data_IF_782643933854
#
_entry.id   IF_782643933854
#
_cell.length_a   1.000
_cell.length_b   1.000
_cell.length_c   1.000
_cell.angle_alpha   90.00
_cell.angle_beta   90.00
_cell.angle_gamma   90.00
#
_symmetry.space_group_name_H-M   'P 1'
#
loop_
_entity.id
_entity.type
_entity.pdbx_description
1 polymer ?
#
# COMPACT_ATOMS: atom_id res chain seq x y z
N UNK A 1 -8.63 6.33 -0.60
CA UNK A 1 -7.67 6.62 -1.40
C UNK A 1 -6.66 6.27 -0.22
N UNK A 2 -5.11 5.17 -1.01
CA UNK A 2 -4.30 4.67 -0.64
C UNK A 2 -2.77 6.08 -0.83
N UNK A 3 -2.35 5.66 0.27
CA UNK A 3 -0.66 6.74 0.03
C UNK A 3 0.39 5.62 1.06
N UNK A 4 1.62 6.35 0.50
CA UNK A 4 2.84 5.35 1.25
C UNK A 4 3.31 6.59 1.97
N UNK A 5 3.56 5.86 3.45
CA UNK A 5 4.01 6.82 4.29
C UNK A 5 5.04 6.82 4.68
N UNK A 6 6.13 6.46 3.50
CA UNK A 6 7.59 6.60 3.55
C UNK A 6 8.35 6.83 2.51
N UNK A 7 7.59 7.64 1.48
CA UNK A 7 8.48 7.94 0.10
C UNK A 7 9.10 9.02 0.37
N UNK A 8 10.74 9.99 0.15
CA UNK A 8 11.05 10.88 0.14
C UNK A 8 10.38 12.10 -0.94
N UNK A 9 9.96 13.18 -0.53
CA UNK A 9 8.79 14.05 -1.40
C UNK A 9 9.12 13.69 -2.98
N UNK A 10 8.04 13.21 -3.74
CA UNK A 10 8.54 13.44 -5.39
C UNK A 10 7.89 11.62 -5.67
N UNK A 11 7.22 10.78 -5.06
CA UNK A 11 6.73 9.79 -5.35
C UNK A 11 5.55 9.33 -4.79
N UNK A 12 4.74 10.35 -4.54
CA UNK A 12 3.19 10.10 -3.99
C UNK A 12 2.64 8.91 -4.35
N UNK A 13 2.77 7.70 -4.73
CA UNK A 13 2.42 6.06 -5.46
C UNK A 13 0.48 6.56 -4.63
N UNK A 14 0.02 6.96 -5.05
CA UNK A 14 -1.93 7.04 -4.80
C UNK A 14 -2.46 5.96 -5.81
N UNK A 15 -3.12 4.83 -4.94
CA UNK A 15 -4.34 4.31 -5.38
C UNK A 15 -5.83 4.37 -5.13
N UNK A 16 -6.28 4.06 -5.58
CA UNK A 16 -8.13 3.81 -5.57
C UNK A 16 -8.11 2.08 -5.07
N UNK A 17 -8.34 2.23 -4.16
CA UNK A 17 -9.10 0.96 -3.45
C UNK A 17 -10.60 0.45 -4.09
N UNK A 18 -10.81 -0.49 -4.85
CA UNK A 18 -11.74 -1.11 -5.21
C UNK A 18 -12.83 -2.00 -4.80
N UNK A 19 -13.63 -2.28 -5.15
CA UNK A 19 -14.67 -3.43 -4.11
C UNK A 19 -14.11 -4.39 -3.00
N UNK A 20 -13.04 -5.00 -3.46
CA UNK A 20 -12.92 -6.65 -3.26
C UNK A 20 -11.33 -5.89 -2.24
N UNK A 21 -10.86 -4.76 -1.92
CA UNK A 21 -10.40 -4.57 -1.08
C UNK A 21 -8.69 -4.63 -1.71
N UNK A 22 -8.49 -4.74 -3.04
CA UNK A 22 -7.04 -4.32 -4.04
C UNK A 22 -7.27 -2.72 -4.70
N UNK A 23 -5.89 -2.94 -4.45
CA UNK A 23 -4.75 -1.50 -5.09
C UNK A 23 -4.04 -1.70 -5.97
N UNK A 24 -3.46 -1.37 -6.89
CA UNK A 24 -2.22 -1.87 -7.30
C UNK A 24 -1.74 -0.19 -7.47
N UNK A 25 -0.12 -0.80 -7.14
CA UNK A 25 0.64 0.51 -6.51
C UNK A 25 1.59 0.24 -7.46
N UNK A 26 2.67 1.40 -7.85
CA UNK A 26 3.55 1.03 -8.31
C UNK A 26 4.74 1.99 -7.60
N UNK A 27 5.72 1.98 -8.01
CA UNK A 27 7.42 2.47 -7.48
C UNK A 27 7.50 2.45 -5.92
N UNK A 28 6.92 1.34 -5.11
CA UNK A 28 6.90 1.05 -3.64
C UNK A 28 8.32 0.93 -3.13
N UNK A 29 8.98 1.21 -2.47
CA UNK A 29 10.02 0.41 -1.61
C UNK A 29 9.62 -1.01 -1.21
N UNK A 30 11.21 -1.54 -0.72
CA UNK A 30 10.93 -2.87 -0.27
C UNK A 30 10.20 -3.49 1.07
N UNK A 31 10.22 -2.18 1.60
CA UNK A 31 9.18 -1.90 2.95
C UNK A 31 8.56 -0.39 3.10
N UNK A 32 7.77 -0.48 3.77
CA UNK A 32 7.20 0.79 4.47
C UNK A 32 5.90 0.27 5.25
N UNK A 33 4.67 1.94 4.94
CA UNK A 33 3.96 1.72 5.83
C UNK A 33 2.93 2.24 4.53
N UNK A 34 1.68 1.38 4.20
CA UNK A 34 0.74 2.08 3.64
C UNK A 34 -0.72 2.91 4.62
N UNK A 35 -1.24 3.78 3.84
CA UNK A 35 -2.32 4.45 4.57
C UNK A 35 -3.44 4.52 3.74
N UNK A 36 -4.35 4.15 3.87
CA UNK A 36 -5.51 3.66 3.68
C UNK A 36 -6.76 4.80 4.22
N UNK A 37 -6.93 6.03 3.47
CA UNK A 37 -7.93 7.04 4.06
C UNK A 37 -8.97 7.17 3.42
N UNK A 38 -9.97 6.94 3.60
CA UNK A 38 -11.81 7.57 3.09
C UNK A 38 -12.19 8.49 4.04
N UNK A 39 -11.80 9.18 5.29
CA UNK A 39 -12.59 10.37 5.56
C UNK A 39 -11.37 11.00 6.35
N UNK A 40 -11.51 12.22 7.18
CA UNK A 40 -10.89 12.92 8.33
C UNK A 40 -10.45 12.19 9.42
N UNK A 41 -11.70 11.98 9.84
CA UNK A 41 -11.61 11.46 11.71
C UNK A 41 -10.67 9.85 11.69
N UNK A 42 -9.87 9.70 12.47
CA UNK A 42 -9.06 8.73 12.67
C UNK A 42 -10.00 7.32 12.64
N UNK A 43 -11.04 7.21 13.24
CA UNK A 43 -11.42 5.72 12.42
C UNK A 43 -11.95 5.82 10.71
N UNK A 44 -11.54 6.52 10.18
CA UNK A 44 -11.74 7.17 9.04
C UNK A 44 -10.47 6.81 7.90
N UNK A 45 -9.19 6.26 8.37
CA UNK A 45 -8.15 5.69 7.94
C UNK A 45 -7.22 4.60 8.88
N UNK A 46 -6.77 4.09 7.97
CA UNK A 46 -6.10 2.72 8.81
C UNK A 46 -4.62 2.74 7.72
N UNK A 47 -3.48 2.01 8.70
CA UNK A 47 -2.06 1.62 8.44
C UNK A 47 -2.12 0.17 8.17
N UNK A 48 -1.35 0.04 7.37
CA UNK A 48 -0.88 -1.31 6.92
C UNK A 48 0.51 -1.74 7.07
N UNK A 49 1.80 -2.39 7.35
CA UNK A 49 3.00 -2.15 7.16
C UNK A 49 2.88 -3.66 6.31
N UNK A 50 4.01 -2.98 4.82
CA UNK A 50 4.10 -4.09 4.13
C UNK A 50 5.87 -4.33 3.75
N UNK A 51 5.86 -5.74 3.50
CA UNK A 51 7.11 -6.04 3.71
C UNK A 51 7.40 -7.36 2.02
N UNK A 52 7.64 -6.15 0.98
CA UNK A 52 8.28 -6.81 -0.22
C UNK A 52 9.50 -7.96 -0.43
N UNK A 53 10.38 -7.96 0.74
CA UNK A 53 11.71 -8.51 0.51
C UNK A 53 11.87 -10.25 0.33
N UNK A 54 10.29 -11.15 0.67
CA UNK A 54 10.06 -12.34 0.51
C UNK A 54 9.53 -12.21 -0.61
N UNK A 55 9.08 -11.44 -1.45
CA UNK A 55 8.33 -12.02 -2.72
C UNK A 55 8.94 -11.46 -4.11
N UNK A 56 8.33 -12.84 -5.03
CA UNK A 56 9.83 -12.85 -5.96
C UNK A 56 9.43 -11.66 -6.90
N UNK A 57 10.47 -10.96 -7.22
CA UNK A 57 10.45 -9.67 -8.02
C UNK A 57 10.06 -10.32 -9.81
N UNK A 58 9.58 -8.95 -9.88
CA UNK A 58 8.63 -8.80 -11.35
C UNK A 58 9.47 -10.20 -11.98
N UNK A 59 8.73 -11.11 -13.08
CA UNK A 59 9.27 -11.45 -14.18
C UNK A 59 8.73 -11.60 -15.53
N UNK A 60 8.63 -12.38 -16.65
CA UNK A 60 7.51 -12.16 -17.84
C UNK A 60 6.73 -12.70 -17.75
N UNK A 61 6.67 -13.93 -16.70
CA UNK A 61 5.61 -14.49 -16.15
C UNK A 61 4.91 -14.03 -14.79
N UNK A 62 5.32 -13.20 -14.25
CA UNK A 62 4.84 -12.74 -12.85
C UNK A 62 5.18 -11.45 -12.54
N UNK A 63 4.41 -10.29 -13.66
CA UNK A 63 4.96 -9.02 -13.41
C UNK A 63 4.65 -7.93 -12.54
N UNK A 64 3.66 -8.52 -11.28
CA UNK A 64 3.17 -8.09 -9.86
C UNK A 64 3.30 -8.93 -9.28
N UNK A 65 4.37 -8.09 -7.69
CA UNK A 65 4.27 -8.65 -6.60
C UNK A 65 2.98 -8.59 -6.05
N UNK A 66 2.68 -9.30 -5.58
CA UNK A 66 1.26 -9.52 -4.68
C UNK A 66 1.39 -9.72 -3.26
N UNK A 67 0.76 -8.87 -2.66
CA UNK A 67 0.69 -9.00 -0.77
C UNK A 67 -0.50 -8.68 -0.27
N UNK A 68 -0.81 -9.78 0.58
CA UNK A 68 -2.06 -9.15 1.53
C UNK A 68 -1.12 -8.64 2.53
N UNK A 69 -1.41 -7.19 3.19
CA UNK A 69 -1.49 -6.41 4.28
C UNK A 69 -3.04 -6.56 5.15
N UNK A 70 -2.51 -6.49 6.41
CA UNK A 70 -4.01 -6.52 7.42
C UNK A 70 -3.96 -5.16 7.67
N UNK A 71 -5.04 -4.17 7.57
CA UNK A 71 -5.16 -2.70 8.27
C UNK A 71 -5.51 -2.76 9.69
N UNK A 72 -5.06 -2.08 10.56
CA UNK A 72 -5.13 -1.11 11.71
C UNK A 72 -5.64 -0.17 11.45
N UNK A 73 -6.61 0.30 12.60
CA UNK A 73 -7.74 1.25 12.75
C UNK A 73 -6.29 2.05 13.75
N UNK A 74 -6.42 2.80 13.63
CA UNK A 74 -5.22 3.77 14.41
C UNK A 74 -6.21 4.28 15.79
N UNK A 75 -5.42 4.11 16.66
CA UNK A 75 -5.97 4.08 18.02
C UNK A 75 -6.77 5.06 18.84
#
# INVERSE_FOLDING_TARGET
MITVADTPAGKNNTGIVGDAGQVYLSGLPEQGTLTAKWGHADHQQCRASFNLSGIAAPSASNPIRQLTARCETGQ
#
